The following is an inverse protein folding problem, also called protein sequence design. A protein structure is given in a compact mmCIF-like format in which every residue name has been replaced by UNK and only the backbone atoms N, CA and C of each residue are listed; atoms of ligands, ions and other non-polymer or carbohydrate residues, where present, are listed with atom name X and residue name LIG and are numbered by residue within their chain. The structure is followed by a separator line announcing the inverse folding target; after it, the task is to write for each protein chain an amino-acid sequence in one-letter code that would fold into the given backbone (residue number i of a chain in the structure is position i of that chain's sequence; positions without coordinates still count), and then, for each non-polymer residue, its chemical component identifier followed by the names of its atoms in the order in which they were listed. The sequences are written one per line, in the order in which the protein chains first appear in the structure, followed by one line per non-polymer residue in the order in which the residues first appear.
data_IF_829133393698
#
_entry.id   IF_829133393698
#
_cell.length_a   1.000
_cell.length_b   1.000
_cell.length_c   1.000
_cell.angle_alpha   90.00
_cell.angle_beta   90.00
_cell.angle_gamma   90.00
#
_symmetry.space_group_name_H-M   'P 1'
#
loop_
_entity.id
_entity.type
_entity.pdbx_description
1 polymer ?
#
# COMPACT_ATOMS: atom_id res chain seq x y z
N UNK A 1 -21.64 -12.43 45.07
CA UNK A 1 -21.51 -13.31 44.31
C UNK A 1 -21.72 -12.66 42.67
N UNK A 2 -23.32 -12.31 42.77
CA UNK A 2 -23.86 -11.34 41.78
C UNK A 2 -22.24 -10.33 40.64
N UNK A 3 -21.96 -9.28 41.82
CA UNK A 3 -21.30 -8.45 41.28
C UNK A 3 -19.81 -8.96 40.64
N UNK A 4 -18.99 -10.28 41.31
CA UNK A 4 -18.04 -10.99 41.00
C UNK A 4 -18.30 -11.72 39.77
N UNK A 5 -19.50 -12.33 39.27
CA UNK A 5 -19.80 -12.91 37.96
C UNK A 5 -19.96 -11.61 37.09
N UNK A 6 -20.35 -10.53 37.81
CA UNK A 6 -20.52 -9.58 36.13
C UNK A 6 -19.06 -8.49 36.14
N UNK A 7 -18.36 -8.42 36.61
CA UNK A 7 -16.98 -8.16 36.59
C UNK A 7 -15.70 -8.98 35.75
N UNK A 8 -16.55 -10.30 36.16
CA UNK A 8 -15.32 -11.64 35.11
C UNK A 8 -15.87 -11.50 34.11
N UNK A 9 -17.28 -11.85 33.87
CA UNK A 9 -18.22 -11.58 32.58
C UNK A 9 -17.15 -10.20 31.70
N UNK A 10 -17.45 -8.94 32.69
CA UNK A 10 -16.91 -8.04 31.90
C UNK A 10 -15.64 -8.01 31.44
N UNK A 11 -14.34 -8.36 32.61
CA UNK A 11 -12.77 -8.83 31.78
C UNK A 11 -12.45 -9.46 30.56
N UNK A 12 -13.42 -10.86 30.94
CA UNK A 12 -13.47 -12.06 29.72
C UNK A 12 -14.05 -11.04 28.13
N UNK A 13 -15.24 -10.11 28.24
CA UNK A 13 -15.61 -9.17 27.30
C UNK A 13 -14.43 -8.21 26.73
N UNK A 14 -13.67 -7.88 27.68
CA UNK A 14 -12.93 -6.76 27.11
C UNK A 14 -11.77 -7.51 26.65
N UNK A 15 -11.13 -8.85 26.97
CA UNK A 15 -10.09 -9.42 26.35
C UNK A 15 -10.19 -9.87 25.28
N UNK A 16 -11.45 -10.23 25.10
CA UNK A 16 -12.05 -10.84 23.67
C UNK A 16 -12.25 -10.12 22.79
N UNK A 17 -12.68 -8.39 22.84
CA UNK A 17 -12.45 -7.82 22.32
C UNK A 17 -10.94 -7.34 21.79
N UNK A 18 -9.86 -6.95 22.76
CA UNK A 18 -8.67 -6.69 22.61
C UNK A 18 -8.16 -7.47 21.80
N UNK A 19 -8.16 -9.15 21.70
CA UNK A 19 -7.52 -10.18 20.92
C UNK A 19 -8.76 -9.93 19.36
N UNK A 20 -10.13 -9.71 19.16
CA UNK A 20 -10.10 -9.69 18.16
C UNK A 20 -9.71 -7.99 16.94
N UNK A 21 -9.27 -6.88 17.80
CA UNK A 21 -8.84 -5.82 17.37
C UNK A 21 -7.21 -6.21 17.12
N UNK A 22 -6.65 -7.30 17.76
CA UNK A 22 -5.16 -7.29 17.34
C UNK A 22 -5.50 -8.11 15.50
N UNK A 23 -6.14 -9.26 16.05
CA UNK A 23 -6.74 -9.94 14.80
C UNK A 23 -6.81 -9.11 13.62
N UNK A 24 -7.67 -8.17 14.18
CA UNK A 24 -8.68 -7.53 12.92
C UNK A 24 -7.16 -6.12 12.17
N UNK A 25 -6.22 -5.94 12.93
CA UNK A 25 -4.80 -4.74 12.53
C UNK A 25 -4.29 -5.92 11.80
N UNK A 26 -3.73 -7.19 12.67
CA UNK A 26 -3.16 -7.65 11.44
C UNK A 26 -3.42 -8.47 10.35
N UNK A 27 -4.85 -8.32 9.95
CA UNK A 27 -5.13 -9.17 9.04
C UNK A 27 -5.96 -8.10 7.94
N UNK A 28 -5.73 -6.34 8.70
CA UNK A 28 -5.35 -5.40 7.99
C UNK A 28 -4.08 -5.29 7.26
N UNK A 29 -3.14 -5.46 8.10
CA UNK A 29 -2.20 -5.42 8.00
C UNK A 29 -1.57 -6.36 6.73
N UNK A 30 -1.66 -7.63 6.87
CA UNK A 30 -1.83 -8.21 5.80
C UNK A 30 -2.44 -8.16 3.94
N UNK A 31 -3.70 -7.40 4.31
CA UNK A 31 -4.07 -6.99 3.28
C UNK A 31 -3.74 -5.54 2.91
N UNK A 32 -3.15 -5.10 3.42
CA UNK A 32 -2.21 -3.84 3.24
C UNK A 32 -1.05 -3.92 2.43
N UNK A 33 -0.41 -5.41 2.62
CA UNK A 33 1.25 -5.29 2.60
C UNK A 33 1.33 -6.31 0.73
N UNK A 34 0.41 -6.82 0.99
CA UNK A 34 0.18 -7.74 -0.40
C UNK A 34 -0.16 -7.11 -1.36
N UNK A 35 -1.01 -6.21 -1.27
CA UNK A 35 -1.23 -5.64 -2.85
C UNK A 35 0.06 -4.62 -3.24
N UNK A 36 0.90 -4.25 -2.17
CA UNK A 36 2.04 -3.50 -2.25
C UNK A 36 2.89 -4.09 -2.60
N UNK A 37 3.49 -5.21 -2.31
CA UNK A 37 4.30 -6.13 -2.58
C UNK A 37 4.74 -6.96 -4.16
N UNK A 38 3.01 -7.37 -4.53
CA UNK A 38 2.51 -7.97 -6.12
C UNK A 38 3.37 -6.41 -6.82
N UNK A 39 2.12 -4.95 -6.55
CA UNK A 39 2.80 -3.85 -7.59
C UNK A 39 4.32 -3.63 -7.34
N UNK A 40 5.35 -3.60 -5.81
CA UNK A 40 6.64 -3.09 -6.60
C UNK A 40 7.18 -4.54 -6.93
N UNK A 41 7.19 -6.13 -7.00
CA UNK A 41 7.64 -6.79 -7.78
C UNK A 41 7.25 -6.52 -9.28
N UNK A 42 5.91 -6.26 -9.46
CA UNK A 42 5.40 -5.48 -10.97
C UNK A 42 6.29 -4.48 -11.52
N UNK A 43 6.76 -3.46 -10.49
CA UNK A 43 7.63 -2.41 -11.26
C UNK A 43 9.21 -2.78 -11.12
N UNK A 44 9.66 -3.61 -10.42
CA UNK A 44 10.98 -4.19 -10.89
C UNK A 44 11.04 -4.68 -11.39
N UNK A 45 10.14 -5.42 -12.35
CA UNK A 45 9.94 -6.55 -12.87
C UNK A 45 10.21 -5.27 -14.88
N UNK A 46 9.52 -4.31 -14.60
CA UNK A 46 9.16 -3.65 -15.49
C UNK A 46 10.67 -2.46 -15.75
N UNK A 47 11.17 -2.03 -14.62
CA UNK A 47 12.53 -1.00 -14.60
C UNK A 47 13.76 -2.13 -15.34
N UNK A 48 13.35 -3.92 -14.68
CA UNK A 48 14.53 -4.79 -15.59
C UNK A 48 14.42 -4.53 -16.98
N UNK A 49 13.36 -4.85 -17.62
CA UNK A 49 12.72 -4.64 -18.81
C UNK A 49 13.15 -3.31 -19.81
N UNK A 50 12.89 -1.94 -18.79
CA UNK A 50 13.20 -0.72 -19.09
C UNK A 50 14.84 -0.88 -19.74
N UNK A 51 15.66 -1.21 -18.80
CA UNK A 51 17.33 -1.64 -18.55
C UNK A 51 17.55 -2.25 -19.93
N UNK A 52 16.74 -3.28 -20.24
CA UNK A 52 17.34 -4.10 -21.34
C UNK A 52 17.00 -3.59 -22.56
N UNK A 53 15.70 -2.80 -22.83
CA UNK A 53 15.55 -2.34 -24.06
C UNK A 53 16.62 -1.25 -24.05
N UNK A 54 16.90 -0.66 -23.25
CA UNK A 54 18.08 0.74 -23.33
C UNK A 54 19.14 -0.10 -23.73
N UNK A 55 19.86 -0.86 -22.64
CA UNK A 55 20.80 -1.65 -23.30
C UNK A 55 20.86 -1.97 -24.86
N UNK A 56 19.80 -2.34 -25.40
CA UNK A 56 19.56 -3.31 -27.11
C UNK A 56 19.22 -1.60 -27.40
N UNK A 57 18.61 -0.69 -27.52
CA UNK A 57 19.30 0.60 -27.98
C UNK A 57 20.63 0.77 -28.13
N UNK A 58 21.19 1.55 -27.22
CA UNK A 58 22.84 1.39 -27.02
C UNK A 58 23.21 0.64 -27.95
N UNK A 59 23.12 -1.09 -28.09
CA UNK A 59 23.75 -1.14 -28.73
C UNK A 59 23.61 -0.86 -30.09
N UNK A 60 22.18 -1.03 -30.59
CA UNK A 60 21.69 -0.79 -31.86
C UNK A 60 22.49 0.65 -32.58
N UNK A 61 22.44 1.64 -31.19
CA UNK A 61 22.71 2.60 -31.91
C UNK A 61 24.18 2.60 -32.20
N UNK A 62 25.15 2.10 -31.58
CA UNK A 62 26.61 2.03 -31.65
C UNK A 62 26.44 1.43 -33.03
N UNK A 63 25.61 0.23 -33.74
CA UNK A 63 26.03 -0.36 -34.70
C UNK A 63 25.50 0.66 -36.28
N UNK A 64 24.52 1.11 -35.42
CA UNK A 64 24.28 2.15 -36.73
C UNK A 64 25.66 3.09 -36.78
N UNK A 65 26.00 3.88 -36.06
CA UNK A 65 27.83 4.71 -35.85
C UNK A 65 27.89 4.21 -36.81
N UNK A 66 28.15 2.56 -36.41
CA UNK A 66 29.48 1.68 -37.43
C UNK A 66 29.25 1.54 -38.65
N UNK A 67 28.06 1.72 -39.13
CA UNK A 67 28.00 1.54 -40.44
C UNK A 67 27.98 2.63 -41.21
N UNK A 68 27.58 3.83 -40.07
CA UNK A 68 27.60 5.31 -40.78
C UNK A 68 29.18 5.82 -40.87
N UNK A 69 29.83 5.53 -40.12
CA UNK A 69 30.94 5.63 -40.27
C UNK A 69 31.79 4.54 -41.37
N UNK A 70 31.57 3.79 -41.76
CA UNK A 70 31.75 2.37 -42.90
C UNK A 70 31.55 3.02 -44.31
N UNK A 71 30.61 4.00 -44.69
CA UNK A 71 29.60 4.68 -45.57
C UNK A 71 30.28 5.88 -45.47
N UNK A 72 30.77 6.46 -44.91
CA UNK A 72 31.92 7.43 -45.14
C UNK A 72 32.81 7.17 -45.49
N UNK A 73 33.34 6.78 -44.89
CA UNK A 73 34.90 6.13 -45.58
C UNK A 73 34.92 5.57 -46.97
N UNK A 74 33.72 4.60 -47.37
CA UNK A 74 33.69 4.25 -48.94
C UNK A 74 33.45 5.58 -49.51
N UNK A 75 32.15 6.63 -49.29
CA UNK A 75 32.55 7.70 -49.74
C UNK A 75 33.68 8.71 -49.90
N UNK A 76 34.81 8.26 -48.88
CA UNK A 76 35.93 9.20 -49.09
C UNK A 76 36.70 8.45 -49.67
N UNK A 77 36.67 7.35 -50.10
CA UNK A 77 37.40 6.45 -51.30
C UNK A 77 37.08 6.89 -51.92
N UNK A 78 36.01 6.90 -52.88
CA UNK A 78 35.39 7.39 -54.05
C UNK A 78 36.02 8.64 -54.55
N UNK A 79 36.25 9.13 -53.15
CA UNK A 79 36.70 10.93 -53.72
C UNK A 79 38.07 11.20 -53.73
N UNK A 80 39.11 10.58 -53.02
CA UNK A 80 40.09 10.88 -52.82
C UNK A 80 41.14 9.62 -53.34
N UNK A 81 40.83 8.73 -54.05
CA UNK A 81 41.43 7.61 -55.03
C UNK A 81 41.67 8.65 -56.35
N UNK A 82 42.83 8.24 -56.37
CA UNK A 82 43.40 8.79 -58.20
C UNK A 82 42.69 7.44 -59.15
N UNK A 83 43.09 8.12 -59.98
CA UNK A 83 41.78 7.62 -60.92
C UNK A 83 42.26 5.71 -61.64
N UNK A 84 43.33 5.53 -61.56
CA UNK A 84 43.92 4.40 -61.89
C UNK A 84 43.42 2.99 -61.04
N UNK A 85 43.33 3.41 -59.63
CA UNK A 85 43.23 2.38 -58.81
C UNK A 85 41.75 2.37 -58.55
N UNK A 86 41.50 3.62 -59.05
CA UNK A 86 39.53 3.91 -58.80
C UNK A 86 38.66 2.89 -59.42
N UNK A 87 39.53 3.09 -61.17
CA UNK A 87 38.83 2.09 -61.95
C UNK A 87 38.56 0.32 -61.48
N UNK A 88 39.45 0.00 -60.69
CA UNK A 88 40.06 -1.71 -60.11
C UNK A 88 38.76 -1.57 -58.70
N UNK A 89 38.65 -0.26 -58.11
CA UNK A 89 37.84 -0.68 -57.21
C UNK A 89 36.33 -0.25 -57.11
N UNK A 90 35.99 0.66 -58.13
CA UNK A 90 34.35 1.08 -58.55
C UNK A 90 33.66 0.40 -58.70
N UNK A 91 33.54 -1.53 -59.45
CA UNK A 91 32.80 -2.27 -59.31
C UNK A 91 32.27 -2.83 -57.92
N UNK A 92 33.58 -2.85 -57.12
CA UNK A 92 32.79 -3.34 -55.63
C UNK A 92 32.26 -2.08 -55.06
N UNK A 93 32.66 -1.16 -55.00
CA UNK A 93 32.50 0.31 -54.31
C UNK A 93 30.42 0.86 -54.46
N UNK A 94 30.51 0.38 -56.10
CA UNK A 94 29.24 0.45 -56.89
C UNK A 94 28.11 -0.76 -56.10
N UNK A 95 28.45 -1.60 -55.56
CA UNK A 95 28.13 -2.79 -54.90
C UNK A 95 28.04 -2.32 -53.80
N UNK A 96 28.65 -2.02 -52.76
CA UNK A 96 28.69 -2.34 -51.34
C UNK A 96 28.45 -0.96 -50.99
N UNK A 97 27.73 0.36 -51.51
CA UNK A 97 27.01 1.66 -51.70
C UNK A 97 25.78 1.70 -50.96
N UNK A 98 25.18 0.38 -52.54
CA UNK A 98 23.34 -0.02 -51.85
C UNK A 98 22.89 -0.64 -51.08
N UNK A 99 23.93 -1.72 -51.12
CA UNK A 99 23.78 -2.74 -49.56
C UNK A 99 24.15 -1.94 -48.06
N UNK A 100 25.28 -1.45 -48.12
CA UNK A 100 25.19 -0.74 -46.78
C UNK A 100 23.69 0.52 -46.62
N UNK A 101 22.99 1.03 -47.78
CA UNK A 101 21.72 1.56 -47.85
C UNK A 101 20.73 0.92 -47.66
N UNK A 102 20.45 -0.34 -47.74
CA UNK A 102 19.58 -1.42 -47.73
C UNK A 102 19.70 -1.65 -46.20
N UNK A 103 20.84 -1.86 -45.81
CA UNK A 103 20.99 -2.58 -44.58
C UNK A 103 20.37 -1.31 -43.40
N UNK A 104 21.11 0.16 -44.00
CA UNK A 104 20.73 1.34 -43.07
C UNK A 104 19.14 1.73 -42.67
N UNK A 105 18.35 1.14 -43.53
CA UNK A 105 16.66 1.74 -43.24
C UNK A 105 16.64 0.58 -42.53
N UNK A 106 16.32 -0.73 -42.57
CA UNK A 106 15.91 -1.07 -41.48
C UNK A 106 16.43 -1.25 -40.11
N UNK A 107 17.83 -0.60 -39.89
CA UNK A 107 18.33 -0.43 -38.56
C UNK A 107 17.78 0.66 -38.17
N UNK A 108 17.49 1.98 -38.95
CA UNK A 108 16.38 3.07 -38.43
C UNK A 108 15.30 3.08 -38.34
N UNK A 109 14.68 2.34 -38.84
CA UNK A 109 13.13 1.67 -38.44
C UNK A 109 13.05 0.96 -37.36
N UNK A 110 14.11 0.24 -36.99
CA UNK A 110 14.02 -0.79 -35.46
C UNK A 110 14.63 0.00 -34.31
N UNK A 111 15.60 1.27 -34.99
CA UNK A 111 15.32 2.42 -33.80
C UNK A 111 14.94 3.10 -33.42
N UNK A 112 13.81 3.35 -34.37
CA UNK A 112 12.63 4.30 -33.66
C UNK A 112 11.48 3.46 -33.23
N UNK A 113 11.55 2.34 -33.79
CA UNK A 113 10.31 1.21 -32.91
C UNK A 113 10.14 1.05 -31.84
N UNK A 114 11.99 1.01 -31.25
CA UNK A 114 12.73 0.53 -30.25
C UNK A 114 12.65 1.87 -29.10
N UNK A 115 12.80 3.70 -29.86
CA UNK A 115 12.66 4.62 -29.06
C UNK A 115 11.36 4.54 -28.59
N UNK A 116 9.75 4.27 -29.50
CA UNK A 116 8.74 3.92 -29.48
C UNK A 116 8.43 3.12 -28.23
N UNK A 117 8.49 2.20 -28.33
CA UNK A 117 8.75 1.38 -27.28
C UNK A 117 9.26 1.54 -25.74
N UNK A 118 10.47 2.16 -25.89
CA UNK A 118 10.98 2.81 -24.60
C UNK A 118 9.95 3.71 -24.36
N UNK A 119 9.78 4.81 -24.58
CA UNK A 119 8.96 5.63 -23.86
C UNK A 119 7.23 5.35 -24.05
N UNK A 120 6.90 4.35 -24.42
CA UNK A 120 5.38 3.21 -23.69
C UNK A 120 5.65 2.87 -22.65
N UNK A 121 7.06 2.30 -21.99
CA UNK A 121 7.23 1.51 -21.00
C UNK A 121 7.36 2.42 -20.21
N UNK A 122 8.17 3.61 -20.18
CA UNK A 122 8.24 4.48 -19.66
C UNK A 122 7.28 5.57 -19.09
N UNK A 123 6.26 5.51 -20.24
CA UNK A 123 4.59 6.00 -19.35
C UNK A 123 4.05 5.09 -18.92
N UNK A 124 4.21 4.12 -19.26
CA UNK A 124 3.61 2.41 -18.40
C UNK A 124 3.95 2.37 -16.37
N UNK A 125 5.56 2.97 -16.78
CA UNK A 125 6.03 3.04 -15.45
C UNK A 125 5.64 4.34 -14.35
N UNK A 126 5.29 5.28 -15.09
CA UNK A 126 4.53 6.34 -14.87
C UNK A 126 3.47 6.10 -14.48
N UNK A 127 2.36 5.73 -15.15
CA UNK A 127 1.32 5.35 -14.90
C UNK A 127 0.66 4.61 -13.38
N UNK A 128 1.73 3.34 -13.69
CA UNK A 128 1.45 2.53 -12.46
C UNK A 128 2.28 3.05 -11.20
N UNK A 129 3.04 3.85 -11.12
CA UNK A 129 3.32 5.00 -9.87
C UNK A 129 2.37 5.31 -9.30
N UNK A 130 1.95 5.91 -10.27
CA UNK A 130 0.77 7.25 -9.80
C UNK A 130 -0.49 5.86 -9.21
N UNK A 131 -0.72 5.15 -10.05
CA UNK A 131 -1.58 4.15 -9.47
C UNK A 131 -1.19 3.57 -8.11
N UNK A 132 0.05 3.48 -8.20
CA UNK A 132 0.62 2.89 -6.69
C UNK A 132 0.62 4.39 -5.48
N UNK A 133 0.65 5.43 -5.93
CA UNK A 133 0.17 6.68 -4.91
C UNK A 133 -1.08 6.94 -4.20
N UNK A 134 -2.00 6.51 -5.74
CA UNK A 134 -3.53 6.67 -5.23
C UNK A 134 -3.65 5.44 -4.21
N UNK A 135 -3.51 4.03 -4.67
CA UNK A 135 -3.78 3.31 -3.67
C UNK A 135 -3.23 3.32 -2.50
N UNK A 136 -1.97 3.66 -2.06
CA UNK A 136 -1.13 3.73 -0.75
C UNK A 136 -2.49 4.85 -0.25
N UNK A 137 -2.51 6.26 -1.13
CA UNK A 137 -3.38 7.60 -0.34
C UNK A 137 -4.91 6.89 0.19
N UNK A 138 -5.36 6.35 -0.84
CA UNK A 138 -6.85 5.80 -0.28
C UNK A 138 -6.85 4.81 0.74
N UNK A 139 -5.77 3.82 1.14
CA UNK A 139 -5.32 2.82 1.90
C UNK A 139 -5.33 3.14 3.14
N UNK A 140 -4.24 4.57 3.13
CA UNK A 140 -3.88 5.30 4.45
C UNK A 140 -5.64 5.95 5.02
N UNK A 141 -6.38 6.51 4.16
CA UNK A 141 -7.73 7.32 4.29
C UNK A 141 -8.71 5.95 4.88
N UNK A 142 -8.79 4.93 4.37
CA UNK A 142 -9.32 3.55 4.58
C UNK A 142 -8.65 3.17 6.45
N UNK A 143 -7.42 3.34 6.61
CA UNK A 143 -6.52 2.94 7.60
C UNK A 143 -7.32 4.02 8.92
N UNK A 144 -7.48 5.38 8.56
CA UNK A 144 -7.76 6.90 9.21
C UNK A 144 -9.54 6.28 9.79
N UNK A 145 -10.11 6.47 8.77
CA UNK A 145 -11.51 6.05 9.07
C UNK A 145 -11.73 5.13 9.94
N UNK A 146 -11.09 4.09 9.86
CA UNK A 146 -11.44 2.31 10.46
C UNK A 146 -10.56 3.18 12.20
N UNK A 147 -9.55 3.53 12.33
CA UNK A 147 -9.08 4.25 13.39
C UNK A 147 -9.95 4.91 14.09
N UNK A 148 -10.39 5.99 13.44
CA UNK A 148 -11.74 6.74 13.83
C UNK A 148 -12.83 6.16 14.46
N UNK A 149 -13.12 5.08 13.72
CA UNK A 149 -14.22 4.15 14.06
C UNK A 149 -14.62 3.49 15.41
N UNK A 150 -13.00 2.60 15.40
CA UNK A 150 -12.74 1.90 16.47
C UNK A 150 -12.26 3.19 17.39
N UNK A 151 -11.95 4.07 17.50
CA UNK A 151 -12.17 4.88 18.87
C UNK A 151 -13.62 5.58 19.35
N UNK A 152 -14.37 5.81 18.10
CA UNK A 152 -15.73 5.93 18.74
C UNK A 152 -16.27 4.93 19.40
N UNK A 153 -16.26 3.15 19.16
CA UNK A 153 -16.85 2.02 19.21
C UNK A 153 -16.00 1.95 20.93
N UNK A 154 -14.74 2.28 21.58
CA UNK A 154 -14.37 2.18 22.28
C UNK A 154 -14.65 3.46 23.11
N UNK A 155 -15.04 4.90 22.89
CA UNK A 155 -15.40 5.49 23.62
C UNK A 155 -17.01 5.09 24.30
N UNK A 156 -17.93 4.29 23.05
CA UNK A 156 -19.39 4.25 23.61
C UNK A 156 -19.13 3.20 24.51
N UNK A 157 -18.69 2.25 24.23
CA UNK A 157 -17.96 1.17 25.53
C UNK A 157 -17.72 2.06 26.91
N UNK A 158 -17.04 2.54 26.92
CA UNK A 158 -16.34 3.09 28.26
C UNK A 158 -17.33 4.00 28.77
N UNK A 159 -18.72 4.63 28.34
CA UNK A 159 -19.93 5.78 28.31
C UNK A 159 -20.48 4.37 28.61
N UNK A 160 -20.48 3.48 27.99
CA UNK A 160 -21.64 2.37 28.74
C UNK A 160 -21.51 2.15 30.26
N UNK A 161 -19.44 1.39 29.98
CA UNK A 161 -19.33 1.06 31.36
C UNK A 161 -19.53 2.30 32.01
N UNK A 162 -19.22 3.28 32.56
CA UNK A 162 -20.05 4.30 33.06
C UNK A 162 -21.18 4.47 33.57
N UNK A 163 -22.38 4.41 32.64
CA UNK A 163 -23.52 4.02 33.31
C UNK A 163 -23.62 3.04 34.01
N UNK A 164 -22.85 2.13 33.65
CA UNK A 164 -23.23 0.29 34.30
C UNK A 164 -22.80 0.81 35.79
N UNK A 165 -21.74 1.55 35.79
CA UNK A 165 -20.95 1.73 37.50
C UNK A 165 -21.87 2.46 38.37
N UNK A 166 -22.23 3.72 37.50
CA UNK A 166 -23.12 4.24 38.02
C UNK A 166 -24.04 3.86 38.40
N UNK A 167 -25.29 2.88 37.83
CA UNK A 167 -26.17 2.01 37.87
C UNK A 167 -25.99 1.31 39.03
N UNK A 168 -25.19 0.48 39.19
CA UNK A 168 -24.58 -0.26 40.47
C UNK A 168 -24.28 0.41 41.64
N UNK A 169 -23.67 1.86 41.47
CA UNK A 169 -23.40 2.60 42.94
C UNK A 169 -25.21 3.31 43.45
N UNK A 170 -25.76 3.34 42.01
CA UNK A 170 -27.18 4.10 42.84
C UNK A 170 -28.31 2.83 43.31
N UNK A 171 -28.15 1.62 43.24
CA UNK A 171 -28.42 0.27 43.59
C UNK A 171 -27.80 -0.06 44.78
N UNK A 172 -26.38 0.07 45.32
CA UNK A 172 -25.78 0.14 46.34
C UNK A 172 -26.50 0.95 47.36
N UNK A 173 -26.45 2.22 47.19
CA UNK A 173 -27.05 3.54 47.50
C UNK A 173 -28.70 3.40 48.50
N UNK A 174 -29.44 2.62 47.53
CA UNK A 174 -30.90 2.54 47.65
C UNK A 174 -31.04 1.38 48.73
N UNK A 175 -29.57 -0.25 48.46
CA UNK A 175 -29.77 -0.90 49.27
C UNK A 175 -29.68 -0.30 51.05
N UNK A 176 -28.43 0.86 50.88
CA UNK A 176 -27.67 1.32 52.07
C UNK A 176 -29.37 1.84 52.64
N UNK A 177 -29.83 2.79 52.05
CA UNK A 177 -31.28 3.42 52.43
C UNK A 177 -32.13 2.68 53.27
N UNK A 178 -32.21 1.50 52.18
CA UNK A 178 -33.85 0.15 53.04
C UNK A 178 -32.92 -0.73 54.02
N UNK A 179 -31.94 -0.58 54.40
CA UNK A 179 -31.19 -0.85 55.63
C UNK A 179 -31.47 -0.34 56.64
N UNK A 180 -31.07 1.56 56.33
CA UNK A 180 -31.11 2.20 57.29
C UNK A 180 -32.80 2.55 58.12
N UNK A 181 -33.47 2.56 56.73
CA UNK A 181 -35.47 2.65 57.16
C UNK A 181 -35.44 0.89 58.06
N UNK A 182 -35.15 0.12 58.17
CA UNK A 182 -35.74 -1.36 58.51
C UNK A 182 -34.95 -1.17 59.64
N UNK A 183 -33.60 -0.47 60.35
CA UNK A 183 -32.89 -0.28 61.24
C UNK A 183 -34.05 0.47 62.24
N UNK A 184 -34.43 1.99 61.62
CA UNK A 184 -35.13 2.96 62.24
C UNK A 184 -36.81 2.27 62.48
N UNK A 185 -37.30 1.25 61.55
CA UNK A 185 -38.54 0.65 61.87
C UNK A 185 -38.33 -0.74 63.18
N UNK A 186 -37.50 -1.09 63.32
CA UNK A 186 -36.81 -2.17 64.55
C UNK A 186 -36.73 -0.81 65.58
N UNK A 187 -35.56 0.06 65.84
CA UNK A 187 -35.78 1.02 66.96
C UNK A 187 -37.25 1.51 67.21
N UNK A 188 -38.05 1.46 66.41
CA UNK A 188 -39.47 2.31 66.88
C UNK A 188 -40.39 1.18 67.31
N UNK A 189 -40.03 0.28 66.81
CA UNK A 189 -40.89 -1.11 67.07
C UNK A 189 -40.60 -1.72 68.51
N UNK A 190 -39.43 -1.93 69.26
CA UNK A 190 -38.15 -1.77 70.08
C UNK A 190 -38.95 -0.46 71.16
N UNK A 191 -38.85 0.38 70.99
CA UNK A 191 -39.46 1.46 71.60
C UNK A 191 -40.90 1.95 72.37
N UNK A 192 -41.89 1.35 71.50
CA UNK A 192 -43.34 0.97 71.07
C UNK A 192 -43.93 -0.43 72.67
N UNK A 193 -42.86 -1.25 72.15
CA UNK A 193 -43.12 -2.67 73.22
C UNK A 193 -42.39 -2.28 74.91
N UNK A 194 -41.32 -1.24 74.92
CA UNK A 194 -41.10 -0.70 76.32
C UNK A 194 -42.07 0.60 76.78
N UNK A 195 -42.34 0.82 76.10
CA UNK A 195 -43.44 2.01 76.39
C UNK A 195 -44.99 1.22 77.00
N UNK A 196 -45.37 0.02 76.28
CA UNK A 196 -46.63 -1.02 76.28
C UNK A 196 -46.03 -1.69 77.82
N UNK A 197 -44.87 -2.37 78.41
CA UNK A 197 -44.65 -2.80 79.27
C UNK A 197 -44.31 -2.14 80.88
N UNK A 198 -44.06 -0.81 80.64
CA UNK A 198 -44.12 0.26 81.47
C UNK A 198 -45.03 0.45 82.60
N UNK A 199 -46.54 0.25 81.91
CA UNK A 199 -47.85 0.28 82.57
C UNK A 199 -48.05 -0.90 82.78
#
# INVERSE_FOLDING_TARGET
MLLLLLLLLLLLLLLLQLLLLLLLLLLLLLLLLLPLLLLLLLLLLLLLLLLLLLLLLVLLLLLLLLLLLLLLLVLLLLVLLPPPPLLLLLPLLLLLLPLLLLLLLPLVLLLLLLLHLLLLLLLLLLLLLLLLLLLLLLLLLLLLLLLILLLLLLLLLLLLLLLLLQLLLLLLLLLLLLLLLLLLLLQLHHHHHHHHHSQ
#
